data_IF_468641538102
#
_entry.id   IF_468641538102
#
_cell.length_a   1.000
_cell.length_b   1.000
_cell.length_c   1.000
_cell.angle_alpha   90.00
_cell.angle_beta   90.00
_cell.angle_gamma   90.00
#
_symmetry.space_group_name_H-M   'P 1'
#
loop_
_entity.id
_entity.type
_entity.pdbx_description
1 polymer ?
#
# COMPACT_ATOMS: atom_id res chain seq x y z
N UNK A 1 58.06 -16.82 22.67
CA UNK A 1 59.09 -16.11 21.23
C UNK A 1 59.86 -17.20 20.23
N UNK A 2 59.31 -17.38 19.16
CA UNK A 2 60.02 -17.03 17.94
C UNK A 2 61.24 -18.50 17.74
N UNK A 3 61.02 -18.45 16.15
CA UNK A 3 59.89 -18.45 15.21
C UNK A 3 60.48 -19.82 14.23
N UNK A 4 59.57 -19.92 13.50
CA UNK A 4 60.71 -21.21 12.42
C UNK A 4 60.61 -20.43 11.24
N UNK A 5 61.38 -20.61 10.86
CA UNK A 5 62.28 -20.10 9.54
C UNK A 5 61.52 -21.17 8.05
N UNK A 6 61.88 -20.99 6.63
CA UNK A 6 61.89 -21.62 5.85
C UNK A 6 61.18 -21.88 4.60
N UNK A 7 61.01 -21.07 4.00
CA UNK A 7 60.76 -20.83 2.21
C UNK A 7 60.32 -22.01 1.76
N UNK A 8 59.12 -21.72 0.33
CA UNK A 8 59.57 -22.21 -0.81
C UNK A 8 58.30 -22.20 -1.62
N UNK A 9 58.24 -21.69 -2.69
CA UNK A 9 57.99 -21.85 -4.28
C UNK A 9 56.30 -22.11 -4.34
N UNK A 10 56.34 -21.55 -5.74
CA UNK A 10 55.43 -21.30 -6.92
C UNK A 10 53.85 -21.05 -6.73
N UNK A 11 53.61 -20.49 -7.68
CA UNK A 11 54.11 -19.95 -9.09
C UNK A 11 52.64 -21.12 -10.19
N UNK A 12 51.40 -20.08 -9.88
CA UNK A 12 50.86 -20.17 -10.76
C UNK A 12 49.78 -19.05 -11.18
N UNK A 13 50.35 -18.59 -12.33
CA UNK A 13 49.25 -17.27 -12.92
C UNK A 13 48.65 -17.96 -13.50
N UNK A 14 47.46 -17.07 -13.11
CA UNK A 14 45.96 -17.81 -14.04
C UNK A 14 45.94 -16.84 -14.88
N UNK A 15 45.38 -16.95 -15.92
CA UNK A 15 45.38 -16.26 -17.78
C UNK A 15 44.94 -14.96 -17.89
N UNK A 16 45.43 -14.10 -17.54
CA UNK A 16 44.21 -13.04 -17.31
C UNK A 16 43.54 -13.04 -19.37
N UNK A 17 42.23 -13.65 -19.54
CA UNK A 17 41.63 -13.48 -20.53
C UNK A 17 41.22 -11.73 -21.25
N UNK A 18 42.66 -11.50 -21.91
CA UNK A 18 42.47 -9.92 -22.39
C UNK A 18 41.74 -10.36 -23.54
N UNK A 19 40.19 -10.08 -23.14
CA UNK A 19 39.36 -9.98 -24.42
C UNK A 19 39.66 -8.11 -25.17
N UNK A 20 40.56 -8.53 -26.43
CA UNK A 20 40.39 -7.36 -27.31
C UNK A 20 39.04 -7.13 -27.42
N UNK A 21 38.45 -6.42 -27.54
CA UNK A 21 37.41 -5.42 -27.72
C UNK A 21 38.26 -4.71 -29.10
N UNK A 22 38.04 -5.35 -30.20
CA UNK A 22 38.44 -4.24 -31.29
C UNK A 22 37.60 -3.03 -31.30
N UNK A 23 38.51 -1.49 -31.14
CA UNK A 23 37.96 -0.10 -31.03
C UNK A 23 37.92 0.18 -32.84
N UNK A 24 37.03 0.89 -33.22
CA UNK A 24 37.58 0.81 -34.61
C UNK A 24 37.60 2.11 -34.28
N UNK A 25 38.65 2.61 -35.02
CA UNK A 25 38.91 4.04 -35.16
C UNK A 25 37.98 5.49 -34.84
N UNK A 26 38.26 6.52 -34.24
CA UNK A 26 37.28 7.90 -33.74
C UNK A 26 37.97 8.64 -34.61
N UNK A 27 37.31 8.78 -35.55
CA UNK A 27 37.18 10.33 -36.83
C UNK A 27 35.89 11.29 -35.76
N UNK A 28 35.59 12.52 -35.86
CA UNK A 28 34.78 12.56 -34.87
C UNK A 28 33.41 13.53 -35.53
N UNK A 29 32.62 13.03 -35.23
CA UNK A 29 31.08 13.28 -35.80
C UNK A 29 30.16 14.33 -34.77
N UNK A 30 30.67 15.34 -34.68
CA UNK A 30 29.97 15.86 -33.79
C UNK A 30 28.50 16.11 -34.40
N UNK A 31 27.68 15.15 -33.67
CA UNK A 31 26.04 15.86 -33.79
C UNK A 31 25.70 15.22 -32.60
N UNK A 32 24.60 16.07 -31.67
CA UNK A 32 24.38 15.96 -30.78
C UNK A 32 23.15 14.75 -30.82
N UNK A 33 23.47 13.73 -29.42
CA UNK A 33 22.62 12.56 -29.57
C UNK A 33 21.19 12.88 -29.13
N UNK A 34 20.01 12.81 -30.06
CA UNK A 34 18.68 12.99 -29.45
C UNK A 34 18.83 11.93 -28.13
N UNK A 35 18.35 12.36 -26.92
CA UNK A 35 18.25 11.88 -25.86
C UNK A 35 17.02 10.73 -25.60
N UNK A 36 16.97 9.72 -24.97
CA UNK A 36 16.08 9.20 -24.40
C UNK A 36 14.72 9.17 -24.24
N UNK A 37 14.36 10.43 -24.55
CA UNK A 37 12.71 11.05 -24.74
C UNK A 37 12.08 11.42 -25.99
N UNK A 38 13.11 11.03 -26.99
CA UNK A 38 12.11 11.50 -28.69
C UNK A 38 11.93 10.01 -28.72
N UNK A 39 12.50 8.78 -28.59
CA UNK A 39 12.08 7.69 -28.76
C UNK A 39 11.32 7.01 -27.70
N UNK A 40 11.08 7.51 -26.51
CA UNK A 40 9.80 7.14 -25.82
C UNK A 40 8.69 7.61 -26.16
N UNK A 41 9.10 9.18 -26.58
CA UNK A 41 7.50 9.66 -27.74
C UNK A 41 6.70 9.15 -28.36
N UNK A 42 7.53 8.11 -29.16
CA UNK A 42 7.42 8.01 -30.74
C UNK A 42 6.28 7.07 -30.25
N UNK A 43 7.19 5.28 -29.55
CA UNK A 43 5.92 4.44 -29.35
C UNK A 43 4.55 4.79 -28.24
N UNK A 44 5.01 5.99 -27.42
CA UNK A 44 3.62 6.16 -27.05
C UNK A 44 2.17 6.75 -27.83
N UNK A 45 2.91 7.39 -29.01
CA UNK A 45 2.09 7.59 -29.85
C UNK A 45 0.92 7.03 -30.72
N UNK A 46 2.28 5.68 -30.85
CA UNK A 46 1.72 4.53 -31.76
C UNK A 46 0.38 3.36 -31.20
N UNK A 47 0.45 3.41 -29.36
CA UNK A 47 -0.21 2.62 -28.73
C UNK A 47 -1.28 3.43 -28.57
N UNK A 48 -1.18 4.76 -28.15
CA UNK A 48 -2.19 5.66 -27.97
C UNK A 48 -3.35 5.94 -29.44
N UNK A 49 -2.90 6.05 -30.46
CA UNK A 49 -3.89 6.06 -31.69
C UNK A 49 -4.91 4.05 -31.51
N UNK A 50 -4.42 3.66 -31.12
CA UNK A 50 -5.00 2.54 -31.12
C UNK A 50 -5.96 2.59 -30.27
N UNK A 51 -5.92 3.26 -29.14
CA UNK A 51 -6.54 3.41 -27.89
C UNK A 51 -8.23 4.00 -28.75
N UNK A 52 -8.01 4.75 -29.76
CA UNK A 52 -8.94 5.94 -29.86
C UNK A 52 -9.70 5.16 -31.38
N UNK A 53 -9.22 3.80 -32.24
CA UNK A 53 -9.18 3.11 -32.79
C UNK A 53 -10.62 2.47 -32.29
N UNK A 54 -10.48 1.50 -31.01
CA UNK A 54 -11.21 0.82 -30.26
C UNK A 54 -12.56 1.93 -30.06
N UNK A 55 -13.92 1.37 -30.68
CA UNK A 55 -14.75 1.78 -30.67
C UNK A 55 -15.97 0.90 -29.70
N UNK A 56 -16.87 1.60 -29.26
CA UNK A 56 -18.10 0.67 -28.40
C UNK A 56 -17.55 -0.10 -27.19
N UNK A 57 -16.40 0.41 -26.40
CA UNK A 57 -15.31 -0.40 -25.42
C UNK A 57 -16.49 0.58 -23.97
N UNK A 58 -16.78 -0.18 -23.03
CA UNK A 58 -17.21 0.32 -21.42
C UNK A 58 -16.51 1.71 -20.95
N UNK A 59 -16.53 2.83 -20.90
CA UNK A 59 -15.67 3.72 -20.03
C UNK A 59 -14.82 3.00 -19.19
N UNK A 60 -15.48 2.28 -18.17
CA UNK A 60 -14.69 1.40 -17.15
C UNK A 60 -12.96 0.71 -18.08
N UNK A 61 -13.78 -0.20 -19.01
CA UNK A 61 -12.48 -1.02 -20.57
C UNK A 61 -11.49 -0.11 -20.45
N UNK A 62 -12.17 1.06 -20.52
CA UNK A 62 -11.07 2.11 -21.42
C UNK A 62 -10.17 2.69 -20.79
N UNK A 63 -10.58 3.20 -19.68
CA UNK A 63 -9.79 3.83 -18.22
C UNK A 63 -8.75 2.69 -18.26
N UNK A 64 -9.10 1.71 -17.81
CA UNK A 64 -8.47 0.16 -17.45
C UNK A 64 -7.26 -0.29 -18.17
N UNK A 65 -7.97 0.15 -19.88
CA UNK A 65 -6.72 -0.44 -21.01
C UNK A 65 -5.66 1.25 -20.66
N UNK A 66 -6.12 2.17 -20.64
CA UNK A 66 -5.40 3.30 -20.71
C UNK A 66 -4.24 3.71 -19.80
N UNK A 67 -4.45 3.13 -18.45
CA UNK A 67 -3.88 2.64 -17.21
C UNK A 67 -3.00 1.70 -17.31
N UNK A 68 -3.57 0.46 -17.68
CA UNK A 68 -2.77 -0.52 -17.86
C UNK A 68 -1.29 0.13 -19.03
N UNK A 69 -1.57 0.29 -20.51
CA UNK A 69 -0.57 0.47 -21.14
C UNK A 69 -0.44 1.72 -21.59
N UNK A 70 -0.70 2.88 -21.59
CA UNK A 70 -0.34 4.20 -21.37
C UNK A 70 0.68 4.87 -20.55
N UNK A 71 -0.45 4.99 -19.31
CA UNK A 71 0.35 5.51 -18.31
C UNK A 71 1.43 5.01 -18.18
N UNK A 72 2.13 3.70 -17.88
CA UNK A 72 3.14 3.16 -17.20
C UNK A 72 4.26 3.60 -18.39
N UNK A 73 4.28 3.39 -19.61
CA UNK A 73 5.00 4.02 -21.05
C UNK A 73 5.68 5.30 -20.86
N UNK A 74 4.01 6.46 -21.20
CA UNK A 74 4.34 8.09 -20.38
C UNK A 74 5.33 8.12 -18.94
N UNK A 75 4.95 7.63 -17.92
CA UNK A 75 5.37 7.44 -16.96
C UNK A 75 7.06 6.97 -16.26
N UNK A 76 6.87 6.09 -17.24
CA UNK A 76 8.63 5.47 -17.15
C UNK A 76 9.58 6.38 -16.94
N UNK A 77 10.70 5.56 -16.13
CA UNK A 77 11.58 6.74 -15.37
C UNK A 77 11.62 8.16 -15.13
N UNK A 78 10.23 8.61 -14.95
CA UNK A 78 9.59 9.84 -14.41
C UNK A 78 10.46 10.73 -13.34
N UNK A 79 10.70 9.49 -11.93
CA UNK A 79 12.12 9.69 -11.35
C UNK A 79 13.19 10.50 -11.51
N UNK A 80 13.90 10.10 -12.83
CA UNK A 80 14.44 10.64 -13.74
C UNK A 80 14.26 11.97 -14.15
N UNK A 81 13.76 12.03 -15.33
CA UNK A 81 13.00 13.07 -16.02
C UNK A 81 12.77 14.09 -15.85
N UNK A 82 11.80 14.06 -14.71
CA UNK A 82 10.54 14.72 -14.15
C UNK A 82 11.28 16.16 -13.79
N UNK A 83 12.38 16.14 -12.61
CA UNK A 83 13.39 17.09 -12.29
C UNK A 83 14.19 17.85 -13.38
N UNK A 84 14.07 17.17 -15.01
CA UNK A 84 14.65 18.01 -15.82
C UNK A 84 13.70 18.30 -16.89
N UNK A 85 12.49 18.17 -17.07
CA UNK A 85 10.88 18.45 -17.52
C UNK A 85 10.84 19.91 -17.96
N UNK A 86 10.60 20.57 -18.89
CA UNK A 86 10.88 21.94 -19.12
C UNK A 86 9.51 21.73 -19.59
N UNK A 87 8.73 23.14 -19.41
CA UNK A 87 7.12 23.17 -19.68
C UNK A 87 6.62 22.78 -21.20
N UNK A 88 7.63 22.44 -21.99
CA UNK A 88 7.19 21.90 -23.52
C UNK A 88 7.03 20.66 -23.72
N UNK A 89 8.07 20.23 -22.77
CA UNK A 89 7.80 18.35 -22.88
C UNK A 89 6.43 17.97 -21.84
N UNK A 90 5.83 18.83 -21.11
CA UNK A 90 5.18 18.68 -19.92
C UNK A 90 3.44 18.94 -21.07
N UNK A 91 3.53 19.92 -21.43
CA UNK A 91 2.55 19.91 -22.25
C UNK A 91 2.70 18.87 -23.29
N UNK A 92 3.38 18.20 -24.02
CA UNK A 92 3.29 16.67 -24.60
C UNK A 92 2.30 15.66 -23.80
N UNK A 93 2.97 16.01 -22.66
CA UNK A 93 2.37 14.46 -21.56
C UNK A 93 0.90 14.58 -21.32
N UNK A 94 0.37 16.34 -21.31
CA UNK A 94 -0.97 16.63 -20.91
C UNK A 94 -1.77 16.44 -22.46
N UNK A 95 -1.00 16.78 -23.23
CA UNK A 95 -1.58 16.68 -24.71
C UNK A 95 -2.20 15.13 -24.58
N UNK A 96 -1.40 13.97 -24.65
CA UNK A 96 -1.73 12.32 -24.78
C UNK A 96 -2.89 12.60 -23.53
N UNK A 97 -2.66 12.99 -22.00
CA UNK A 97 -4.06 12.52 -21.08
C UNK A 97 -5.10 13.49 -21.99
N UNK A 98 -5.28 14.39 -22.24
CA UNK A 98 -6.22 15.07 -22.82
C UNK A 98 -6.79 14.11 -23.49
N UNK A 99 -6.32 13.67 -24.72
CA UNK A 99 -7.11 12.96 -26.20
C UNK A 99 -7.32 11.50 -25.15
N UNK A 100 -6.25 10.63 -24.32
CA UNK A 100 -6.47 9.66 -23.74
C UNK A 100 -8.10 9.99 -22.89
N UNK A 101 -8.16 10.49 -22.19
CA UNK A 101 -9.60 10.97 -21.72
C UNK A 101 -10.82 11.42 -22.40
N UNK A 102 -10.37 11.92 -23.22
CA UNK A 102 -11.56 12.40 -24.39
C UNK A 102 -12.07 10.99 -24.88
N UNK A 103 -11.20 10.22 -25.24
CA UNK A 103 -11.54 8.09 -26.15
C UNK A 103 -12.25 7.80 -25.01
N UNK A 104 -11.92 7.82 -23.65
CA UNK A 104 -12.33 7.03 -22.35
C UNK A 104 -13.56 7.32 -22.52
N UNK A 105 -13.89 9.08 -22.41
CA UNK A 105 -15.34 9.61 -22.26
C UNK A 105 -16.51 9.19 -23.46
N UNK A 106 -15.72 9.10 -24.61
CA UNK A 106 -16.28 9.43 -26.00
C UNK A 106 -16.83 11.25 -26.36
N UNK A 107 -16.11 11.58 -25.76
CA UNK A 107 -16.16 13.56 -25.78
C UNK A 107 -15.76 13.95 -26.60
N UNK A 108 -16.32 15.20 -27.06
CA UNK A 108 -15.98 16.08 -28.46
C UNK A 108 -14.20 16.20 -28.47
N UNK A 109 -13.58 16.82 -29.30
CA UNK A 109 -12.25 17.25 -29.17
C UNK A 109 -12.04 18.42 -28.47
N UNK A 110 -12.75 19.70 -28.46
CA UNK A 110 -13.11 20.97 -28.05
C UNK A 110 -13.51 20.98 -26.21
N UNK A 111 -13.67 19.81 -25.96
CA UNK A 111 -14.18 19.08 -24.38
C UNK A 111 -12.67 20.20 -23.58
N UNK A 112 -13.05 20.65 -22.39
CA UNK A 112 -11.71 21.13 -21.37
C UNK A 112 -11.34 20.21 -20.97
N UNK A 113 -10.12 19.81 -20.99
CA UNK A 113 -9.29 19.09 -20.20
C UNK A 113 -9.50 18.65 -18.81
N UNK A 114 -9.76 19.67 -17.94
CA UNK A 114 -10.19 19.28 -16.73
C UNK A 114 -11.45 18.50 -16.47
N UNK A 115 -12.47 19.25 -17.21
CA UNK A 115 -13.48 18.05 -17.07
C UNK A 115 -13.15 17.08 -17.75
N UNK A 116 -12.55 16.61 -19.13
CA UNK A 116 -12.69 14.75 -19.64
C UNK A 116 -11.40 14.13 -18.78
N UNK A 117 -10.65 15.00 -17.86
CA UNK A 117 -9.97 14.14 -16.96
C UNK A 117 -10.74 13.53 -15.66
N UNK A 118 -11.83 14.60 -15.04
CA UNK A 118 -12.39 14.32 -14.16
C UNK A 118 -13.87 13.24 -14.52
N UNK A 119 -14.67 13.64 -15.70
CA UNK A 119 -15.56 12.27 -16.00
C UNK A 119 -14.72 11.12 -16.73
N UNK A 120 -13.32 11.01 -17.02
CA UNK A 120 -12.95 9.67 -17.31
C UNK A 120 -12.05 9.43 -16.37
N UNK A 121 -12.41 10.17 -14.96
CA UNK A 121 -11.82 9.32 -13.41
C UNK A 121 -10.76 8.77 -13.38
N UNK A 122 -9.50 9.58 -14.44
CA UNK A 122 -7.77 9.04 -14.24
C UNK A 122 -7.55 10.57 -13.92
N UNK A 123 -6.45 9.94 -12.79
CA UNK A 123 -4.96 10.84 -12.43
C UNK A 123 -4.17 11.66 -13.49
N UNK A 124 -4.31 13.24 -13.06
CA UNK A 124 -3.02 13.82 -13.64
C UNK A 124 -1.85 13.57 -13.61
N UNK A 125 -1.14 13.98 -14.40
CA UNK A 125 0.30 13.30 -15.32
C UNK A 125 1.05 13.72 -13.86
N UNK A 126 0.99 14.84 -13.01
CA UNK A 126 1.88 15.30 -11.72
C UNK A 126 1.60 14.41 -10.92
N UNK A 127 0.09 14.26 -10.00
CA UNK A 127 -0.39 13.37 -9.24
C UNK A 127 0.34 11.85 -9.68
N UNK A 128 0.58 11.28 -10.65
CA UNK A 128 1.21 10.02 -10.75
C UNK A 128 2.44 10.10 -10.77
N UNK A 129 2.97 11.37 -10.97
CA UNK A 129 4.62 11.61 -11.07
C UNK A 129 5.19 11.93 -9.38
N UNK A 130 4.63 12.68 -9.25
CA UNK A 130 4.44 12.38 -7.48
C UNK A 130 4.27 11.30 -6.38
N UNK A 131 3.11 10.96 -6.58
CA UNK A 131 2.92 9.30 -6.63
C UNK A 131 4.20 8.06 -6.50
N UNK A 132 4.51 8.23 -7.49
CA UNK A 132 5.68 7.63 -8.29
C UNK A 132 6.76 7.96 -7.54
N UNK A 133 7.26 9.19 -7.38
CA UNK A 133 8.08 9.68 -6.83
C UNK A 133 8.72 9.76 -4.53
N UNK A 134 6.99 9.64 -4.84
CA UNK A 134 6.91 9.36 -3.36
C UNK A 134 7.24 8.13 -2.78
N UNK A 135 6.84 7.13 -3.63
CA UNK A 135 6.79 5.84 -3.27
C UNK A 135 7.84 4.97 -3.33
N UNK A 136 8.64 5.40 -4.68
CA UNK A 136 10.36 5.16 -4.77
C UNK A 136 11.23 5.94 -3.63
N UNK A 137 11.02 7.30 -3.15
CA UNK A 137 11.67 8.03 -2.04
C UNK A 137 11.37 6.85 -0.69
N UNK A 138 10.21 6.62 -0.56
CA UNK A 138 9.61 6.07 0.92
C UNK A 138 10.10 4.35 0.75
N UNK A 139 10.27 3.45 -0.17
CA UNK A 139 10.66 2.60 -0.53
C UNK A 139 12.06 2.41 -0.52
N UNK A 140 12.98 3.46 -0.95
CA UNK A 140 14.50 3.74 -0.88
C UNK A 140 14.98 3.73 0.92
N UNK A 141 13.86 4.37 1.57
CA UNK A 141 14.20 4.66 2.87
C UNK A 141 13.98 4.02 3.68
N UNK A 142 12.61 2.86 3.26
CA UNK A 142 12.50 1.75 4.06
C UNK A 142 12.99 0.33 3.96
N UNK A 143 13.84 0.29 2.71
CA UNK A 143 14.93 -0.97 2.90
C UNK A 143 15.76 -0.73 4.09
N UNK A 144 16.06 -2.13 4.53
CA UNK A 144 16.92 -3.24 5.40
C UNK A 144 18.04 -2.31 5.51
N UNK A 145 19.01 -2.19 7.08
CA UNK A 145 20.16 -0.96 7.12
C UNK A 145 21.12 -1.67 6.23
N UNK A 146 21.17 -2.66 6.07
CA UNK A 146 22.19 -4.15 5.51
C UNK A 146 22.09 -3.79 4.14
N UNK A 147 20.92 -3.61 3.12
CA UNK A 147 20.51 -3.49 1.74
C UNK A 147 21.83 -2.29 1.03
N UNK A 148 22.63 -2.58 -0.13
CA UNK A 148 23.15 -1.46 -0.70
C UNK A 148 22.97 -0.49 -0.92
N UNK A 149 21.52 -0.21 -1.36
CA UNK A 149 20.94 1.01 -1.71
C UNK A 149 20.26 2.27 -0.83
N UNK A 150 20.44 1.24 0.41
CA UNK A 150 19.99 2.16 2.08
C UNK A 150 21.22 3.04 2.00
N UNK A 151 22.34 2.45 1.96
CA UNK A 151 23.97 2.92 2.17
C UNK A 151 23.43 4.12 1.04
N UNK A 152 23.38 4.19 -0.17
CA UNK A 152 23.58 5.19 -0.54
C UNK A 152 23.23 6.56 -0.23
N UNK A 153 23.62 7.79 0.05
CA UNK A 153 23.58 9.05 0.78
C UNK A 153 23.18 9.67 -0.34
N UNK A 154 22.47 10.52 -0.38
CA UNK A 154 21.96 12.19 -1.86
C UNK A 154 23.78 12.76 -1.42
N UNK A 155 24.63 12.87 -2.33
CA UNK A 155 25.93 13.54 -2.29
C UNK A 155 25.35 15.34 -3.14
N UNK A 156 25.58 16.34 -2.10
CA UNK A 156 25.19 17.25 -3.27
C UNK A 156 26.47 17.70 -3.68
N UNK A 157 26.20 17.60 -5.22
CA UNK A 157 26.44 18.57 -6.39
C UNK A 157 26.02 19.98 -6.48
N UNK A 158 27.12 20.75 -6.49
CA UNK A 158 26.42 22.51 -6.60
C UNK A 158 26.61 23.04 -8.06
N UNK A 159 27.61 22.37 -8.73
CA UNK A 159 27.59 22.70 -10.23
C UNK A 159 26.72 21.78 -10.78
N UNK A 160 26.50 20.40 -11.04
CA UNK A 160 25.67 19.42 -11.67
C UNK A 160 25.03 18.64 -10.52
N UNK A 161 23.54 19.49 -10.22
CA UNK A 161 22.40 19.06 -9.26
C UNK A 161 21.82 18.02 -9.77
N UNK A 162 22.04 16.97 -9.12
CA UNK A 162 21.88 15.30 -9.25
C UNK A 162 19.91 15.68 -9.63
N UNK A 163 19.21 14.76 -10.26
CA UNK A 163 17.96 14.16 -10.17
C UNK A 163 17.72 14.03 -8.61
N UNK A 164 18.58 13.07 -8.29
CA UNK A 164 18.10 12.56 -7.32
C UNK A 164 18.06 14.07 -5.39
N UNK A 165 19.28 14.66 -6.20
CA UNK A 165 19.10 15.95 -5.38
C UNK A 165 18.03 16.27 -5.29
N UNK A 166 17.22 16.56 -6.21
CA UNK A 166 15.93 17.69 -6.36
C UNK A 166 14.99 16.66 -5.28
N UNK A 167 14.94 15.39 -5.86
CA UNK A 167 14.24 14.86 -4.62
C UNK A 167 14.19 14.11 -3.02
N UNK A 168 14.88 14.22 -3.16
CA UNK A 168 15.70 14.05 -1.82
C UNK A 168 15.19 15.85 -1.46
N UNK A 169 15.72 16.76 -1.96
CA UNK A 169 14.91 17.86 -0.99
C UNK A 169 13.62 18.22 -1.04
N UNK A 170 13.02 17.80 -1.61
CA UNK A 170 11.20 17.49 -1.48
C UNK A 170 11.03 16.56 -0.67
N UNK A 171 11.40 15.54 -0.37
CA UNK A 171 10.75 14.19 0.18
C UNK A 171 11.73 14.51 1.27
N UNK A 172 12.45 14.71 1.69
CA UNK A 172 13.66 14.72 3.29
C UNK A 172 12.48 14.89 4.69
N UNK A 173 11.31 15.48 4.54
CA UNK A 173 11.04 15.29 5.62
C UNK A 173 9.62 14.50 6.11
N UNK A 174 9.74 13.58 4.71
CA UNK A 174 8.91 12.30 4.80
C UNK A 174 8.89 11.68 6.49
N UNK A 175 8.12 11.68 7.11
CA UNK A 175 8.59 10.97 8.74
C UNK A 175 8.78 8.99 8.46
N UNK A 176 9.20 8.65 7.54
CA UNK A 176 10.02 7.53 7.50
C UNK A 176 9.32 6.15 8.46
N UNK A 177 10.03 6.86 9.16
CA UNK A 177 9.89 5.76 10.92
C UNK A 177 8.80 5.76 11.28
N UNK A 178 7.60 6.51 10.95
CA UNK A 178 6.28 6.33 11.28
C UNK A 178 5.40 5.97 10.52
N UNK A 179 6.12 5.36 9.46
CA UNK A 179 5.21 4.42 8.70
C UNK A 179 5.25 2.98 8.71
N UNK A 180 3.86 2.64 8.73
CA UNK A 180 3.37 0.92 8.94
C UNK A 180 5.01 0.22 8.08
N UNK A 181 5.46 -1.01 8.85
CA UNK A 181 5.43 -1.85 7.84
C UNK A 181 4.64 -2.78 7.28
N UNK A 182 4.48 -3.05 6.06
CA UNK A 182 3.56 -3.81 5.42
C UNK A 182 4.45 -5.52 4.81
N UNK A 183 4.62 -6.32 5.43
CA UNK A 183 4.95 -7.81 4.46
C UNK A 183 3.88 -8.29 3.44
N UNK A 184 4.69 -8.83 3.26
CA UNK A 184 3.91 -9.80 1.87
C UNK A 184 3.19 -10.62 2.03
N UNK A 185 3.84 -11.27 3.19
CA UNK A 185 2.77 -12.28 3.81
C UNK A 185 2.35 -11.84 4.95
N UNK A 186 1.36 -11.54 5.63
CA UNK A 186 1.26 -10.92 6.81
C UNK A 186 0.90 -12.28 7.87
N UNK A 187 0.66 -13.83 7.32
CA UNK A 187 0.50 -14.65 8.02
C UNK A 187 0.59 -15.48 7.21
N UNK A 188 1.12 -16.97 7.94
CA UNK A 188 1.64 -18.03 7.14
C UNK A 188 0.39 -18.95 6.28
N UNK A 189 0.56 -19.28 5.12
CA UNK A 189 -0.62 -20.10 4.60
C UNK A 189 -1.37 -21.10 5.32
N UNK A 190 -0.56 -21.79 6.18
CA UNK A 190 -0.64 -22.74 6.91
C UNK A 190 -1.46 -22.63 8.10
N UNK A 191 -1.59 -21.40 8.83
CA UNK A 191 -2.08 -21.06 9.97
C UNK A 191 -4.08 -20.80 9.70
N UNK A 192 -4.19 -21.29 10.45
CA UNK A 192 -5.75 -21.19 10.35
C UNK A 192 -6.25 -19.59 10.19
N UNK A 193 -7.21 -19.39 9.61
CA UNK A 193 -8.17 -18.30 9.29
C UNK A 193 -8.97 -17.68 10.50
N UNK A 194 -9.10 -16.81 11.33
CA UNK A 194 -10.59 -16.04 11.64
C UNK A 194 -11.68 -16.36 11.08
N UNK A 195 -12.47 -17.16 12.11
CA UNK A 195 -13.81 -17.22 11.46
C UNK A 195 -14.39 -15.96 11.26
N UNK A 196 -14.72 -15.62 10.28
CA UNK A 196 -15.18 -14.59 10.00
C UNK A 196 -16.37 -14.45 9.37
N UNK A 197 -18.11 -14.39 9.84
CA UNK A 197 -19.13 -14.46 9.16
C UNK A 197 -19.88 -12.98 8.58
N UNK A 198 -19.86 -13.08 6.91
CA UNK A 198 -20.96 -12.05 6.55
C UNK A 198 -21.77 -12.56 5.82
N UNK A 199 -23.20 -11.53 6.20
CA UNK A 199 -24.13 -11.75 5.82
C UNK A 199 -25.24 -13.43 6.09
N UNK A 200 -24.52 -14.32 5.73
CA UNK A 200 -25.73 -15.64 5.64
C UNK A 200 -25.58 -16.50 7.12
N UNK A 201 -25.02 -16.06 7.92
CA UNK A 201 -25.15 -16.71 9.40
C UNK A 201 -25.79 -16.26 10.34
N UNK A 202 -26.10 -14.45 10.31
CA UNK A 202 -26.87 -13.74 11.25
C UNK A 202 -27.57 -14.22 11.77
N UNK A 203 -28.10 -15.43 11.58
CA UNK A 203 -29.59 -16.44 12.40
C UNK A 203 -28.78 -16.97 13.60
N UNK A 204 -27.55 -17.33 12.94
CA UNK A 204 -26.92 -18.56 13.93
C UNK A 204 -26.59 -17.32 15.14
N UNK A 205 -25.83 -16.54 14.97
CA UNK A 205 -25.34 -15.31 15.70
C UNK A 205 -26.60 -14.87 16.96
N UNK A 206 -27.42 -14.40 15.89
CA UNK A 206 -29.12 -13.97 16.45
C UNK A 206 -29.74 -15.13 17.86
N UNK A 207 -29.69 -16.19 17.38
CA UNK A 207 -30.10 -17.61 17.81
C UNK A 207 -29.06 -17.49 19.56
N UNK A 208 -27.86 -17.31 19.27
CA UNK A 208 -26.79 -17.56 20.51
C UNK A 208 -26.96 -16.40 21.15
N UNK A 209 -27.48 -14.87 20.72
CA UNK A 209 -27.11 -13.85 21.75
C UNK A 209 -28.84 -14.35 22.21
N UNK A 210 -30.10 -14.75 21.72
CA UNK A 210 -31.38 -15.15 22.63
C UNK A 210 -31.05 -16.00 23.94
N UNK A 211 -29.88 -17.03 23.41
CA UNK A 211 -29.45 -17.66 24.56
C UNK A 211 -29.02 -17.43 25.81
N UNK A 212 -28.18 -16.21 25.94
CA UNK A 212 -27.45 -15.44 26.49
C UNK A 212 -26.17 -15.99 27.50
N UNK A 213 -25.82 -16.84 26.52
CA UNK A 213 -24.49 -17.78 26.99
C UNK A 213 -23.06 -17.34 26.42
N UNK A 214 -23.30 -16.56 25.76
CA UNK A 214 -22.12 -16.10 24.59
C UNK A 214 -22.10 -14.67 25.10
N UNK A 215 -20.44 -14.42 24.98
CA UNK A 215 -19.77 -12.73 25.50
C UNK A 215 -20.05 -12.45 24.23
N UNK A 216 -20.40 -10.90 24.37
CA UNK A 216 -20.55 -9.92 23.35
C UNK A 216 -20.01 -8.89 23.12
N UNK A 217 -19.19 -8.61 22.14
CA UNK A 217 -18.47 -7.35 21.45
C UNK A 217 -18.84 -6.91 20.70
N UNK A 218 -19.16 -5.48 20.87
CA UNK A 218 -19.17 -4.23 19.70
C UNK A 218 -18.10 -3.59 19.55
N UNK A 219 -17.59 -3.21 18.55
CA UNK A 219 -16.05 -2.27 18.20
C UNK A 219 -17.09 -1.16 17.15
N UNK A 220 -16.45 0.15 17.32
CA UNK A 220 -16.88 1.05 16.19
C UNK A 220 -16.08 2.49 16.16
N UNK A 221 -16.01 2.63 15.34
CA UNK A 221 -14.54 3.94 15.15
C UNK A 221 -15.24 4.83 14.72
N UNK A 222 -14.60 6.08 14.91
CA UNK A 222 -14.90 7.58 14.86
C UNK A 222 -13.99 7.89 14.39
N UNK A 223 -14.45 8.85 12.96
CA UNK A 223 -13.11 10.43 13.39
C UNK A 223 -13.82 11.72 12.88
N UNK A 224 -14.16 12.97 14.33
CA UNK A 224 -14.75 13.55 14.32
C UNK A 224 -13.43 14.64 14.57
N UNK A 225 -13.40 15.87 14.24
CA UNK A 225 -12.83 17.01 13.96
C UNK A 225 -11.10 16.83 14.13
N UNK A 226 -10.89 15.93 13.11
CA UNK A 226 -10.03 15.18 12.52
C UNK A 226 -9.01 14.28 13.35
N UNK A 227 -9.83 13.92 14.90
CA UNK A 227 -9.28 13.25 15.43
C UNK A 227 -10.26 11.86 15.49
N UNK A 228 -9.45 10.49 15.30
CA UNK A 228 -9.59 9.32 15.12
C UNK A 228 -9.30 8.41 16.27
N UNK A 229 -10.53 7.85 16.53
CA UNK A 229 -10.52 7.03 18.02
C UNK A 229 -12.01 6.49 17.61
N UNK A 230 -11.42 5.28 18.70
CA UNK A 230 -12.41 3.94 18.63
C UNK A 230 -13.27 3.59 19.92
N UNK A 231 -14.30 2.84 20.11
CA UNK A 231 -15.38 2.49 21.41
C UNK A 231 -15.60 1.21 21.10
N UNK A 232 -15.33 0.67 22.06
CA UNK A 232 -15.45 -1.15 22.47
C UNK A 232 -16.98 -0.82 23.60
N UNK A 233 -17.48 -2.30 23.59
CA UNK A 233 -18.63 -2.42 24.44
C UNK A 233 -18.78 -4.15 24.58
N UNK A 234 -18.62 -3.82 25.74
CA UNK A 234 -18.22 -5.67 25.92
C UNK A 234 -19.81 -6.19 27.05
N UNK A 235 -20.38 -7.37 26.71
CA UNK A 235 -21.16 -7.49 27.65
C UNK A 235 -21.37 -8.91 27.85
N UNK A 236 -20.77 -9.15 29.43
CA UNK A 236 -20.10 -10.80 29.86
C UNK A 236 -21.80 -11.71 29.55
N UNK A 237 -21.66 -12.78 29.52
CA UNK A 237 -22.58 -13.46 29.45
C UNK A 237 -23.14 -13.77 30.93
N UNK A 238 -24.46 -14.04 31.22
CA UNK A 238 -25.37 -13.80 33.39
C UNK A 238 -24.72 -14.79 33.65
N UNK A 239 -23.93 -16.27 33.19
CA UNK A 239 -23.33 -17.16 34.17
C UNK A 239 -21.85 -17.22 34.30
N UNK A 240 -21.37 -15.63 33.78
CA UNK A 240 -19.72 -15.29 34.18
C UNK A 240 -20.08 -14.68 35.14
N UNK A 241 -18.65 -14.76 36.19
CA UNK A 241 -18.61 -13.55 37.26
C UNK A 241 -19.02 -12.30 36.88
N UNK A 242 -19.96 -11.45 37.58
CA UNK A 242 -19.84 -10.07 37.03
C UNK A 242 -20.87 -9.81 35.83
N UNK A 243 -21.15 -11.28 35.20
CA UNK A 243 -21.82 -11.33 34.25
C UNK A 243 -23.45 -10.43 33.83
N UNK A 244 -23.76 -9.71 32.78
CA UNK A 244 -24.98 -8.70 32.65
C UNK A 244 -24.59 -7.23 32.68
N UNK A 245 -23.63 -6.72 33.33
CA UNK A 245 -22.69 -5.70 32.66
C UNK A 245 -22.40 -5.51 31.52
N UNK A 246 -22.83 -4.21 31.26
CA UNK A 246 -22.19 -3.88 29.67
C UNK A 246 -20.96 -2.66 30.36
N UNK A 247 -19.41 -3.42 29.88
CA UNK A 247 -18.45 -2.56 30.24
C UNK A 247 -18.08 -1.83 28.71
N UNK A 248 -17.87 -0.70 28.80
CA UNK A 248 -17.88 0.24 27.49
C UNK A 248 -16.44 0.98 27.54
N UNK A 249 -15.75 1.15 26.58
CA UNK A 249 -14.35 1.66 26.68
C UNK A 249 -14.14 2.24 25.79
N UNK A 250 -13.37 3.82 25.54
CA UNK A 250 -13.44 4.51 24.39
C UNK A 250 -11.59 5.11 24.48
N UNK A 251 -11.54 4.87 23.46
CA UNK A 251 -9.64 5.47 23.03
C UNK A 251 -9.72 6.31 22.16
N UNK A 252 -8.58 7.30 22.17
CA UNK A 252 -8.35 8.31 21.09
C UNK A 252 -6.98 7.76 20.73
N UNK A 253 -6.56 7.50 19.15
CA UNK A 253 -5.98 6.95 19.00
C UNK A 253 -5.15 7.87 18.13
N UNK A 254 -5.50 9.09 17.32
CA UNK A 254 -4.66 10.09 16.69
C UNK A 254 -5.44 10.72 16.02
N UNK A 255 -4.12 11.66 15.45
CA UNK A 255 -5.27 12.71 14.15
C UNK A 255 -5.56 11.91 12.76
N UNK A 256 -6.43 12.15 12.28
CA UNK A 256 -6.87 11.95 11.02
C UNK A 256 -5.92 11.97 9.83
N UNK A 257 -4.92 12.94 9.91
CA UNK A 257 -3.64 12.70 9.41
C UNK A 257 -2.99 12.06 9.12
N UNK A 258 -2.80 10.95 9.98
CA UNK A 258 -1.53 9.41 10.26
C UNK A 258 -2.83 8.72 10.44
N UNK A 259 -4.22 8.62 10.95
CA UNK A 259 -4.82 7.46 11.24
C UNK A 259 -6.14 7.80 10.74
N UNK A 260 -6.37 6.11 10.21
CA UNK A 260 -8.08 6.52 9.60
C UNK A 260 -8.84 5.67 10.41
N UNK A 261 -10.33 6.01 9.91
CA UNK A 261 -11.21 4.78 10.78
C UNK A 261 -11.45 3.33 10.85
N UNK A 262 -10.45 2.88 9.46
CA UNK A 262 -10.56 1.93 9.46
C UNK A 262 -9.41 0.47 10.36
N UNK A 263 -8.26 1.25 10.75
CA UNK A 263 -6.94 1.27 11.42
C UNK A 263 -7.69 1.80 12.77
N UNK A 264 -8.65 2.26 13.15
CA UNK A 264 -8.76 2.35 14.36
C UNK A 264 -9.63 1.33 15.00
N UNK A 265 -10.87 0.86 13.69
CA UNK A 265 -11.89 -0.42 14.04
C UNK A 265 -10.87 -1.57 14.16
N UNK A 266 -10.28 -1.72 13.99
CA UNK A 266 -9.15 -2.90 13.72
C UNK A 266 -8.61 -3.39 15.24
N UNK A 267 -7.86 -1.77 15.54
CA UNK A 267 -6.94 -1.58 16.80
C UNK A 267 -8.54 -1.73 18.06
N UNK A 268 -9.71 -1.39 17.84
CA UNK A 268 -10.56 -1.68 18.75
C UNK A 268 -11.09 -2.98 18.92
N UNK A 269 -10.63 -3.89 18.09
CA UNK A 269 -11.22 -5.20 17.95
C UNK A 269 -10.05 -6.25 18.64
N UNK A 270 -8.71 -5.24 18.54
CA UNK A 270 -7.41 -6.39 18.67
C UNK A 270 -7.86 -6.40 20.20
N UNK A 271 -8.01 -4.52 20.70
CA UNK A 271 -7.95 -4.55 21.94
C UNK A 271 -8.85 -5.44 22.69
N UNK A 272 -9.77 -5.15 22.13
CA UNK A 272 -10.99 -6.13 22.97
C UNK A 272 -10.79 -7.60 23.06
N UNK A 273 -10.51 -8.12 21.94
CA UNK A 273 -9.73 -9.49 22.30
C UNK A 273 -8.79 -9.78 23.21
N UNK A 274 -7.54 -8.96 23.21
CA UNK A 274 -6.59 -9.22 24.07
C UNK A 274 -7.24 -8.77 25.60
N UNK A 275 -8.16 -7.63 25.96
CA UNK A 275 -8.31 -7.90 27.13
C UNK A 275 -9.36 -9.00 27.58
N UNK A 276 -9.71 -9.46 26.76
CA UNK A 276 -10.53 -10.79 26.81
C UNK A 276 -9.55 -11.97 27.05
N UNK A 277 -8.66 -12.11 26.52
CA UNK A 277 -7.88 -13.10 26.39
C UNK A 277 -7.73 -13.72 27.91
N UNK A 278 -7.20 -12.91 28.70
CA UNK A 278 -7.05 -13.12 30.22
C UNK A 278 -7.97 -13.11 31.13
N UNK A 279 -9.20 -12.92 30.59
CA UNK A 279 -10.13 -13.01 31.90
C UNK A 279 -11.54 -13.67 31.20
N UNK A 280 -11.78 -14.61 30.38
CA UNK A 280 -12.15 -15.66 29.73
C UNK A 280 -11.79 -17.28 29.34
N UNK A 281 -12.69 -17.94 29.69
CA UNK A 281 -12.10 -19.07 29.21
C UNK A 281 -13.26 -20.11 28.81
N UNK A 282 -13.03 -21.40 27.92
CA UNK A 282 -14.99 -22.27 27.25
C UNK A 282 -15.91 -21.46 27.23
N UNK A 283 -15.26 -20.19 27.06
CA UNK A 283 -16.98 -19.17 25.99
C UNK A 283 -16.64 -19.15 24.55
N UNK A 284 -17.85 -18.52 24.05
CA UNK A 284 -18.00 -17.98 23.11
C UNK A 284 -18.10 -17.14 22.40
N UNK A 285 -17.16 -16.57 21.81
CA UNK A 285 -16.72 -14.72 22.28
C UNK A 285 -17.77 -14.25 19.87
N UNK A 286 -18.37 -13.64 20.32
CA UNK A 286 -18.95 -12.98 19.07
C UNK A 286 -18.41 -11.33 19.28
N UNK A 287 -18.05 -10.86 18.08
CA UNK A 287 -17.28 -9.55 18.16
C UNK A 287 -18.02 -9.06 17.00
N UNK A 288 -19.08 -7.89 17.54
CA UNK A 288 -19.82 -7.06 15.90
C UNK A 288 -19.36 -5.82 15.59
N UNK A 289 -18.52 -5.78 14.44
CA UNK A 289 -18.26 -4.65 13.98
C UNK A 289 -19.38 -4.12 12.85
N UNK A 290 -19.09 -2.91 12.81
CA UNK A 290 -19.97 -1.82 11.62
C UNK A 290 -19.16 -1.64 10.58
N UNK A 291 -18.08 -2.24 10.31
CA UNK A 291 -16.97 -2.13 9.02
C UNK A 291 -16.83 -3.37 8.51
N UNK A 292 -17.81 -3.61 7.52
CA UNK A 292 -17.12 -4.52 6.45
C UNK A 292 -15.76 -4.84 5.45
N UNK A 293 -15.01 -3.98 5.62
CA UNK A 293 -13.55 -3.88 5.24
C UNK A 293 -12.97 -4.66 6.31
N UNK A 294 -12.57 -4.00 7.48
CA UNK A 294 -12.03 -4.12 9.27
C UNK A 294 -12.61 -6.02 9.23
N UNK A 295 -13.66 -6.51 8.66
CA UNK A 295 -14.14 -8.17 8.95
C UNK A 295 -13.51 -8.59 7.77
N UNK A 296 -13.36 -8.25 6.47
CA UNK A 296 -13.18 -8.59 5.48
C UNK A 296 -11.53 -8.88 5.44
N UNK A 297 -10.77 -7.67 5.78
CA UNK A 297 -9.93 -7.75 5.89
C UNK A 297 -8.93 -8.69 7.22
N UNK A 298 -9.58 -8.95 8.41
CA UNK A 298 -9.31 -10.13 9.45
C UNK A 298 -9.65 -11.03 8.76
N UNK A 299 -10.27 -11.50 8.07
CA UNK A 299 -10.83 -12.89 7.33
C UNK A 299 -9.51 -13.60 6.50
N UNK A 300 -9.08 -12.15 5.45
CA UNK A 300 -8.28 -12.71 4.39
C UNK A 300 -7.42 -11.49 4.32
N UNK A 301 -6.39 -11.44 5.64
CA UNK A 301 -5.03 -10.76 5.33
C UNK A 301 -4.27 -10.76 4.48
N UNK A 302 -3.85 -9.50 3.87
CA UNK A 302 -3.20 -9.25 2.33
C UNK A 302 -1.99 -8.08 2.87
N UNK A 303 -1.39 -7.71 1.63
CA UNK A 303 -0.48 -6.20 1.44
C UNK A 303 -1.61 -5.41 1.55
N UNK A 304 -1.59 -5.08 2.64
CA UNK A 304 -3.03 -3.51 3.35
C UNK A 304 -2.86 -3.14 4.75
N UNK A 305 -3.01 -2.16 4.46
CA UNK A 305 -2.94 -1.08 5.95
C UNK A 305 -3.38 -1.81 7.17
N UNK A 306 -2.63 -1.47 8.24
CA UNK A 306 -3.50 -1.92 9.31
C UNK A 306 -3.08 -3.51 9.86
N UNK A 307 -1.94 -3.82 8.93
CA UNK A 307 -1.77 -4.95 9.39
C UNK A 307 -0.47 -5.40 10.54
N UNK A 308 -0.35 -4.66 11.18
CA UNK A 308 0.31 -4.76 12.19
C UNK A 308 -1.29 -5.01 13.32
N UNK A 309 -2.68 -4.23 13.10
CA UNK A 309 -3.38 -4.53 14.02
C UNK A 309 -4.05 -6.16 13.68
N UNK A 310 -4.11 -6.06 12.15
CA UNK A 310 -4.84 -7.52 11.94
C UNK A 310 -3.87 -8.55 12.42
N UNK A 311 -2.12 -8.93 12.62
CA UNK A 311 -1.64 -9.52 13.02
C UNK A 311 -2.13 -9.78 14.95
N UNK A 312 -2.33 -8.23 15.89
CA UNK A 312 -2.52 -8.77 17.32
C UNK A 312 -3.81 -9.22 17.17
N UNK A 313 -4.86 -9.09 16.05
CA UNK A 313 -6.12 -9.61 16.52
C UNK A 313 -6.05 -11.25 16.83
N UNK A 314 -5.25 -11.59 15.18
CA UNK A 314 -4.47 -13.06 15.62
C UNK A 314 -3.93 -13.93 16.21
N UNK A 315 -3.12 -13.33 16.90
CA UNK A 315 -2.56 -13.56 18.15
C UNK A 315 -3.32 -13.59 19.22
N UNK A 316 -4.36 -12.73 19.56
CA UNK A 316 -5.20 -12.96 20.66
C UNK A 316 -6.41 -13.80 20.29
N UNK A 317 -6.82 -14.08 19.32
CA UNK A 317 -7.63 -15.19 18.92
C UNK A 317 -7.32 -16.73 19.15
N UNK A 318 -5.99 -16.94 18.70
CA UNK A 318 -5.01 -18.06 18.81
C UNK A 318 -4.80 -18.56 20.65
N UNK A 319 -4.62 -16.82 21.21
CA UNK A 319 -4.42 -16.93 22.95
C UNK A 319 -6.11 -17.17 23.19
N UNK A 320 -6.91 -17.33 22.64
CA UNK A 320 -8.13 -17.47 23.54
C UNK A 320 -8.81 -18.59 22.99
N UNK A 321 -8.42 -19.63 21.70
CA UNK A 321 -8.49 -20.75 21.28
C UNK A 321 -7.92 -21.44 22.15
N UNK A 322 -6.34 -21.06 22.83
CA UNK A 322 -5.48 -22.53 23.55
C UNK A 322 -6.37 -22.53 24.94
N UNK A 323 -7.15 -21.10 25.56
CA UNK A 323 -8.27 -21.64 26.65
C UNK A 323 -9.68 -22.28 26.02
N UNK A 324 -9.76 -22.49 25.24
CA UNK A 324 -10.86 -23.40 25.22
C UNK A 324 -11.88 -22.37 24.32
N UNK A 325 -11.63 -20.84 24.43
CA UNK A 325 -12.88 -20.26 23.64
C UNK A 325 -13.15 -20.59 22.62
N UNK A 326 -14.21 -19.98 21.82
CA UNK A 326 -14.51 -19.46 20.51
C UNK A 326 -14.56 -18.63 20.01
N UNK A 327 -14.06 -17.63 18.99
CA UNK A 327 -14.02 -16.39 18.80
C UNK A 327 -14.63 -16.29 16.94
N UNK A 328 -15.44 -15.60 16.90
CA UNK A 328 -16.14 -15.10 15.40
C UNK A 328 -16.61 -14.16 15.20
N UNK A 329 -16.15 -13.21 13.98
CA UNK A 329 -16.08 -11.76 14.04
C UNK A 329 -17.49 -11.72 12.80
N UNK A 330 -18.20 -10.61 13.40
CA UNK A 330 -19.93 -10.45 12.48
C UNK A 330 -19.53 -9.02 11.82
N UNK A 331 -20.15 -8.89 10.88
CA UNK A 331 -20.11 -7.46 10.17
C UNK A 331 -21.97 -6.78 10.40
N UNK A 332 -22.17 -6.27 11.14
CA UNK A 332 -23.72 -5.65 11.58
C UNK A 332 -24.07 -4.55 9.99
N UNK A 333 -24.62 -5.15 9.04
CA UNK A 333 -25.19 -3.78 8.34
C UNK A 333 -25.75 -2.32 9.35
N UNK A 334 -25.66 -1.62 8.83
CA UNK A 334 -26.36 0.17 9.36
C UNK A 334 -27.66 -0.70 9.01
N UNK A 335 -28.70 -0.47 9.92
CA UNK A 335 -30.36 -0.62 9.28
C UNK A 335 -30.25 0.53 9.28
N UNK A 336 -31.10 0.61 8.27
CA UNK A 336 -31.66 1.96 8.08
C UNK A 336 -32.82 2.63 8.58
N UNK A 337 -32.52 3.52 9.06
CA UNK A 337 -33.24 4.56 10.06
C UNK A 337 -34.05 5.51 9.55
#
# INVERSE_FOLDING_TARGET
>A
MHQGGGSVQSGTRRPLLRVRLSLPSAEPCERPASGPFQQHSGGCKCTFLELRRLKGLSPATARQLFVAAVAPTMDYASNVWRYRCRAAQMRAINRVQRIGAQAIVGTFNTVATAVAGAEASIQSAQERFDRKATKFWVRLRSLPKNHPLRRLRTQSFKRHISPFQKMAAVYYDIPVDRLETIDAFPLSPWEERTHAIVEEEGRMASKAIETGWALRVATSSSARNEIVGYGIATMLPLSHRGGGSTTTVSTTIGPRTEQNPYTAELAAIARALESLANRVQHLVVYVFSRNKAAVLAIRNPRQQSGQQEIRRIHNAVEALKSKGNRASLLWLPKEAS
#
